data_IF_201666545804
#
_entry.id   IF_201666545804
#
_cell.length_a   1.000
_cell.length_b   1.000
_cell.length_c   1.000
_cell.angle_alpha   90.00
_cell.angle_beta   90.00
_cell.angle_gamma   90.00
#
_symmetry.space_group_name_H-M   'P 1'
#
loop_
_entity.id
_entity.type
_entity.pdbx_description
1 polymer ?
#
# COMPACT_ATOMS: atom_id res chain seq x y z
N UNK A 1 14.78 -3.48 -11.50
CA UNK A 1 14.50 -2.12 -12.69
C UNK A 1 13.46 -1.29 -11.12
N UNK A 2 14.11 -0.10 -11.14
CA UNK A 2 13.41 0.48 -10.03
C UNK A 2 12.29 0.98 -10.80
N UNK A 3 10.76 0.79 -10.72
CA UNK A 3 10.04 2.02 -11.00
C UNK A 3 10.36 3.58 -10.27
N UNK A 4 10.05 4.39 -10.84
CA UNK A 4 10.18 5.47 -10.15
C UNK A 4 8.69 6.22 -9.58
N UNK A 5 8.64 6.30 -9.08
CA UNK A 5 7.67 6.72 -8.11
C UNK A 5 7.56 8.40 -7.47
N UNK A 6 6.42 9.11 -7.91
CA UNK A 6 6.66 10.49 -7.15
C UNK A 6 5.47 10.51 -6.25
N UNK A 7 5.46 10.74 -5.52
CA UNK A 7 4.20 11.10 -4.28
C UNK A 7 4.45 12.68 -3.85
N UNK A 8 3.39 13.54 -3.78
CA UNK A 8 3.41 14.40 -2.50
C UNK A 8 2.89 14.33 -1.50
N UNK A 9 2.02 13.90 -1.78
CA UNK A 9 0.93 13.38 -0.26
C UNK A 9 1.21 11.76 -0.09
N UNK A 10 0.35 11.47 1.13
CA UNK A 10 0.97 9.84 1.01
C UNK A 10 -1.22 9.51 0.77
N UNK A 11 -2.05 10.37 0.33
CA UNK A 11 -3.02 10.22 -0.25
C UNK A 11 -2.77 9.86 -2.45
N UNK A 12 -1.98 10.09 -2.69
CA UNK A 12 -1.50 10.10 -4.07
C UNK A 12 -1.46 8.60 -4.25
N UNK A 13 -0.85 7.58 -3.19
CA UNK A 13 -0.68 6.28 -3.58
C UNK A 13 -2.46 5.58 -4.02
N UNK A 14 -3.75 6.20 -3.85
CA UNK A 14 -4.41 5.85 -4.43
C UNK A 14 -4.92 5.90 -6.19
N UNK A 15 -4.23 6.77 -6.76
CA UNK A 15 -3.78 7.02 -7.59
C UNK A 15 -2.51 6.05 -8.81
N UNK A 16 -1.89 5.27 -7.96
CA UNK A 16 -0.87 4.60 -8.47
C UNK A 16 -1.23 3.58 -9.56
N UNK A 17 -0.43 3.02 -10.38
CA UNK A 17 -0.85 1.98 -11.13
C UNK A 17 -0.19 0.50 -10.07
N UNK A 18 -1.24 -0.62 -10.57
CA UNK A 18 -0.55 -1.72 -9.57
C UNK A 18 0.77 -1.81 -9.19
N UNK A 19 1.37 -1.90 -10.19
CA UNK A 19 2.89 -2.41 -10.44
C UNK A 19 3.46 -1.71 -9.41
N UNK A 20 3.24 -0.26 -9.16
CA UNK A 20 4.28 0.91 -8.20
C UNK A 20 3.42 0.19 -6.95
N UNK A 21 2.25 0.10 -6.71
CA UNK A 21 1.66 0.14 -5.19
C UNK A 21 2.37 -1.22 -4.67
N UNK A 22 2.14 -2.33 -5.49
CA UNK A 22 2.89 -3.38 -5.58
C UNK A 22 4.86 -3.14 -5.13
N UNK A 23 5.50 -2.62 -5.80
CA UNK A 23 6.83 -2.40 -5.14
C UNK A 23 6.71 -1.62 -4.30
N UNK A 24 6.39 -0.86 -3.78
CA UNK A 24 5.70 -0.25 -2.60
C UNK A 24 5.23 -0.98 -1.51
N UNK A 25 4.42 -2.40 -1.39
CA UNK A 25 4.23 -3.00 -0.37
C UNK A 25 5.57 -3.86 -0.23
N UNK A 26 6.06 -4.40 -1.26
CA UNK A 26 7.45 -5.33 -1.36
C UNK A 26 8.75 -4.48 -0.29
N UNK A 27 8.62 -3.32 -0.32
CA UNK A 27 10.10 -2.41 -0.10
C UNK A 27 9.83 -2.08 1.32
N UNK A 28 8.30 -1.60 1.76
CA UNK A 28 7.71 -1.15 3.27
C UNK A 28 7.92 -2.30 3.89
N UNK A 29 8.27 -2.99 5.07
CA UNK A 29 8.11 -3.78 6.24
C UNK A 29 6.46 -3.97 6.55
N UNK A 30 6.14 -5.25 6.59
CA UNK A 30 4.75 -5.62 7.32
C UNK A 30 4.62 -4.72 8.39
N UNK A 31 5.26 -4.51 9.76
CA UNK A 31 4.54 -3.41 10.40
C UNK A 31 4.57 -2.42 9.97
N UNK A 32 5.63 -2.03 9.46
CA UNK A 32 5.03 -0.40 9.17
C UNK A 32 3.88 -0.20 8.55
N UNK A 33 4.04 -0.96 7.23
CA UNK A 33 2.35 -1.08 6.70
C UNK A 33 1.26 -1.19 7.11
N UNK A 34 1.34 -2.03 8.31
CA UNK A 34 0.07 -2.14 9.21
C UNK A 34 -0.02 -1.13 10.24
N UNK A 35 0.72 0.16 10.16
CA UNK A 35 0.37 1.36 11.15
C UNK A 35 -0.05 2.49 10.10
N UNK A 36 0.68 2.48 9.13
CA UNK A 36 0.07 3.46 7.73
C UNK A 36 -0.92 3.27 7.49
N UNK A 37 -1.41 2.05 7.27
CA UNK A 37 -2.55 1.56 6.67
C UNK A 37 -3.80 2.25 7.87
N UNK A 38 -3.78 1.92 9.22
CA UNK A 38 -4.83 2.10 10.33
C UNK A 38 -5.01 3.34 9.84
N UNK A 39 -4.38 4.26 9.56
CA UNK A 39 -4.24 5.68 9.50
C UNK A 39 -4.75 6.38 8.67
N UNK A 40 -4.66 5.37 7.01
CA UNK A 40 -4.73 5.90 5.45
C UNK A 40 -6.65 6.20 5.22
N UNK A 41 -6.48 7.03 4.15
CA UNK A 41 -8.08 7.23 3.82
C UNK A 41 -8.47 6.07 3.33
N UNK A 42 -9.79 5.94 3.30
CA UNK A 42 -10.61 4.45 2.55
C UNK A 42 -9.97 4.35 1.04
N UNK A 43 -9.69 5.37 0.24
CA UNK A 43 -9.13 5.25 -1.15
C UNK A 43 -7.68 4.32 -1.35
N UNK A 44 -6.88 5.36 -0.23
CA UNK A 44 -5.65 4.73 0.07
C UNK A 44 -5.94 3.08 0.39
N UNK A 45 -6.13 2.56 1.48
CA UNK A 45 -7.15 1.78 1.77
C UNK A 45 -6.84 0.01 0.70
N UNK A 46 -8.09 0.73 0.00
CA UNK A 46 -8.68 0.22 -0.97
C UNK A 46 -7.23 -0.36 -1.85
N UNK A 47 -7.09 0.52 -2.30
CA UNK A 47 -5.83 0.46 -3.24
C UNK A 47 -4.45 -0.13 -2.84
N UNK A 48 -4.08 -0.15 -1.47
CA UNK A 48 -3.20 -0.94 -1.17
C UNK A 48 -3.61 -2.49 -0.66
N UNK A 49 -5.06 -2.69 -0.26
CA UNK A 49 -5.60 -4.14 0.06
C UNK A 49 -5.76 -4.66 -0.99
N UNK A 50 -6.11 -4.29 -2.05
CA UNK A 50 -6.76 -4.90 -3.07
C UNK A 50 -5.67 -5.29 -4.00
N UNK A 51 -4.29 -4.74 -3.62
CA UNK A 51 -3.19 -5.23 -4.30
C UNK A 51 -2.20 -6.50 -3.36
N UNK A 52 -2.78 -6.54 -2.32
CA UNK A 52 -2.28 -7.66 -1.46
C UNK A 52 -2.71 -9.06 -1.76
N UNK A 53 -2.67 -10.47 -1.55
CA UNK A 53 -2.59 -11.69 -0.99
C UNK A 53 -4.01 -11.78 -0.01
N UNK A 54 -4.69 -12.71 -0.14
CA UNK A 54 -5.80 -12.61 0.67
C UNK A 54 -5.49 -12.89 2.40
N UNK A 55 -3.79 -13.82 2.51
CA UNK A 55 -3.11 -14.04 3.86
C UNK A 55 -2.77 -12.76 4.23
N UNK A 56 -2.04 -12.13 3.12
CA UNK A 56 -1.26 -10.51 3.74
C UNK A 56 -2.87 -9.60 4.06
N UNK A 57 -3.69 -9.52 3.48
CA UNK A 57 -5.07 -8.85 4.16
C UNK A 57 -5.15 -9.29 5.46
N UNK A 58 -5.49 -10.40 5.88
CA UNK A 58 -6.16 -10.92 6.92
C UNK A 58 -4.72 -10.57 7.75
N UNK A 59 -4.07 -10.71 7.89
CA UNK A 59 -2.93 -10.58 8.94
C UNK A 59 -2.67 -8.90 9.56
N UNK A 60 -2.91 -7.83 8.21
CA UNK A 60 -3.32 -6.29 8.51
C UNK A 60 -4.50 -5.89 9.23
N UNK A 61 -5.45 -7.05 9.36
CA UNK A 61 -6.84 -6.87 9.67
C UNK A 61 -7.23 -7.22 11.11
N UNK A 62 -6.15 -8.05 12.03
CA UNK A 62 -6.05 -8.56 13.20
C UNK A 62 -5.32 -7.41 14.22
#
# INVERSE_FOLDING_TARGET
>A
MSIPIHLSTFGDIANLDDDQVKEIIARVGRDDLNVAIKAASEPVKDKVLGNMSEEERHALTQ
#
